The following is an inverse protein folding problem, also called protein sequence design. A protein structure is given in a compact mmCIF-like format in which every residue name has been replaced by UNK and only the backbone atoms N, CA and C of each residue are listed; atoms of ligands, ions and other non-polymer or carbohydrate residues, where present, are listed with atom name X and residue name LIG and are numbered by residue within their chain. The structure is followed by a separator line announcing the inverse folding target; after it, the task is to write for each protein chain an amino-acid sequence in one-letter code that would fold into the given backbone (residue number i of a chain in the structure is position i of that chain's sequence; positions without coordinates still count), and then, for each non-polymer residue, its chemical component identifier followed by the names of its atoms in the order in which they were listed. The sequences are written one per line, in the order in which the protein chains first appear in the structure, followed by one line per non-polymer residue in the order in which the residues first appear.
data_IF_024416372413
#
_entry.id   IF_024416372413
#
_cell.length_a   1.000
_cell.length_b   1.000
_cell.length_c   1.000
_cell.angle_alpha   90.00
_cell.angle_beta   90.00
_cell.angle_gamma   90.00
#
_symmetry.space_group_name_H-M   'P 1'
#
loop_
_entity.id
_entity.type
_entity.pdbx_description
1 polymer ?
#
# COMPACT_ATOMS: atom_id res chain seq x y z
N UNK A 1 13.35 69.07 28.36
CA UNK A 1 12.90 67.76 28.89
C UNK A 1 13.12 66.83 27.34
N UNK A 2 14.39 65.94 27.13
CA UNK A 2 14.35 65.01 26.33
C UNK A 2 13.37 63.40 27.02
N UNK A 3 12.34 62.90 25.98
CA UNK A 3 11.68 61.47 26.17
C UNK A 3 12.85 60.50 25.27
N UNK A 4 13.39 59.96 26.13
CA UNK A 4 14.24 58.72 26.13
C UNK A 4 13.47 57.54 25.46
N UNK A 5 12.87 56.88 24.26
CA UNK A 5 11.95 56.04 23.72
C UNK A 5 12.86 54.67 23.88
N UNK A 6 12.50 53.85 24.82
CA UNK A 6 12.84 52.38 25.17
C UNK A 6 12.98 51.65 23.33
N UNK A 7 14.60 50.94 23.64
CA UNK A 7 14.46 50.41 22.44
C UNK A 7 13.82 48.56 22.51
N UNK A 8 13.20 48.72 23.72
CA UNK A 8 12.85 47.24 23.77
C UNK A 8 11.57 46.73 23.22
N UNK A 9 11.06 47.69 22.43
CA UNK A 9 9.50 47.21 21.95
C UNK A 9 9.69 47.30 20.34
N UNK A 10 10.70 47.16 19.61
CA UNK A 10 10.79 47.02 18.18
C UNK A 10 11.36 45.29 18.32
N UNK A 11 11.81 45.40 19.42
CA UNK A 11 12.48 43.69 19.13
C UNK A 11 11.34 42.31 19.36
N UNK A 12 10.46 42.66 20.32
CA UNK A 12 8.92 41.97 20.77
C UNK A 12 8.10 41.42 19.40
N UNK A 13 7.92 42.57 18.51
CA UNK A 13 7.50 42.27 17.24
C UNK A 13 7.94 41.45 16.28
N UNK A 14 9.26 41.62 16.14
CA UNK A 14 9.62 40.97 14.76
C UNK A 14 9.97 39.12 15.37
N UNK A 15 9.91 38.92 16.96
CA UNK A 15 9.64 37.74 16.95
C UNK A 15 8.54 36.89 17.04
N UNK A 16 7.37 37.47 16.78
CA UNK A 16 5.90 37.19 16.67
C UNK A 16 5.48 36.86 15.55
N UNK A 17 6.08 37.73 14.59
CA UNK A 17 6.29 37.41 12.76
C UNK A 17 6.88 36.08 11.89
N UNK A 18 7.94 35.71 13.23
CA UNK A 18 8.88 34.88 12.74
C UNK A 18 8.37 33.61 13.15
N UNK A 19 7.37 33.26 14.39
CA UNK A 19 6.76 32.06 14.90
C UNK A 19 5.75 32.04 14.01
N UNK A 20 4.48 32.93 13.33
CA UNK A 20 3.54 32.63 12.60
C UNK A 20 4.25 32.23 11.05
N UNK A 21 5.20 32.77 10.97
CA UNK A 21 5.39 32.13 9.34
C UNK A 21 5.84 30.41 9.10
N UNK A 22 6.52 30.17 10.65
CA UNK A 22 7.27 28.28 10.85
C UNK A 22 6.05 27.81 11.27
N UNK A 23 4.94 28.25 11.72
CA UNK A 23 3.44 27.22 12.08
C UNK A 23 2.59 27.23 10.92
N UNK A 24 2.38 27.86 9.70
CA UNK A 24 1.98 28.02 8.73
C UNK A 24 2.53 26.80 7.77
N UNK A 25 3.39 26.57 7.82
CA UNK A 25 4.42 25.48 6.96
C UNK A 25 4.10 24.14 7.65
N UNK A 26 3.75 23.57 8.73
CA UNK A 26 3.48 22.53 9.01
C UNK A 26 2.34 22.14 8.52
N UNK A 27 1.26 22.56 8.39
CA UNK A 27 -0.49 22.14 8.07
C UNK A 27 -0.04 21.75 6.38
N UNK A 28 0.77 21.89 5.42
CA UNK A 28 0.86 21.72 4.06
C UNK A 28 1.59 20.13 3.77
N UNK A 29 1.14 19.21 4.97
CA UNK A 29 2.00 18.14 4.27
C UNK A 29 1.73 18.23 2.45
N UNK A 30 2.11 17.85 1.85
CA UNK A 30 1.68 17.58 0.09
C UNK A 30 1.40 16.17 0.33
N UNK A 31 0.18 16.58 0.42
CA UNK A 31 -0.84 14.88 -0.32
C UNK A 31 -0.06 14.38 -0.96
N UNK A 32 0.30 13.13 -1.34
CA UNK A 32 1.35 12.39 -2.02
C UNK A 32 0.64 12.95 -3.73
N UNK A 33 1.76 13.36 -3.95
CA UNK A 33 1.37 14.03 -5.55
C UNK A 33 1.59 13.23 -6.31
N UNK A 34 -0.07 12.17 -6.70
CA UNK A 34 0.07 11.29 -7.79
C UNK A 34 0.13 11.94 -9.15
N UNK A 35 1.34 11.38 -9.90
CA UNK A 35 1.35 11.69 -11.29
C UNK A 35 0.09 11.62 -12.07
N UNK A 36 -0.14 12.95 -12.29
CA UNK A 36 -1.78 13.06 -13.26
C UNK A 36 -1.45 12.34 -14.58
N UNK A 37 -1.94 12.05 -15.29
CA UNK A 37 -1.86 10.96 -16.37
C UNK A 37 -1.70 12.25 -17.63
N UNK A 38 -0.69 12.84 -18.26
CA UNK A 38 -0.97 13.58 -19.02
C UNK A 38 -1.09 13.30 -20.58
N UNK A 39 -2.22 13.61 -21.02
CA UNK A 39 -1.83 13.23 -22.94
C UNK A 39 -0.82 13.79 -23.20
N UNK A 40 -0.19 13.19 -23.59
CA UNK A 40 0.85 13.68 -24.78
C UNK A 40 -0.42 14.26 -26.11
N UNK A 41 0.15 15.38 -26.53
CA UNK A 41 0.06 15.89 -28.03
C UNK A 41 0.98 15.83 -28.98
N UNK A 42 0.92 15.11 -30.06
CA UNK A 42 1.58 14.91 -31.41
C UNK A 42 1.18 15.78 -32.47
N UNK A 43 1.76 17.02 -32.83
CA UNK A 43 1.02 17.49 -34.06
C UNK A 43 2.37 17.59 -35.03
N UNK A 44 1.42 16.93 -36.16
CA UNK A 44 2.49 16.91 -37.32
C UNK A 44 2.51 18.54 -38.36
N UNK A 45 3.41 18.03 -38.83
CA UNK A 45 3.83 19.64 -39.81
C UNK A 45 2.49 19.38 -40.92
N UNK A 46 1.53 18.86 -41.06
CA UNK A 46 0.16 18.48 -41.86
C UNK A 46 -0.88 18.90 -40.72
N UNK A 47 -1.14 19.44 -39.22
CA UNK A 47 -2.09 19.71 -38.64
C UNK A 47 -2.24 18.88 -38.10
N UNK A 48 -2.51 17.21 -38.25
CA UNK A 48 -3.11 16.16 -37.91
C UNK A 48 -2.96 16.16 -36.17
N UNK A 49 -3.60 16.11 -35.38
CA UNK A 49 -3.83 16.21 -33.96
C UNK A 49 -4.58 14.52 -33.45
N UNK A 50 -3.70 14.13 -32.78
CA UNK A 50 -4.15 12.72 -31.99
C UNK A 50 -3.48 12.70 -30.93
N UNK A 51 -4.37 12.24 -29.78
CA UNK A 51 -3.44 12.45 -28.45
C UNK A 51 -3.51 11.09 -27.95
N UNK A 52 -2.71 10.66 -27.19
CA UNK A 52 -2.50 9.08 -26.52
C UNK A 52 -2.50 9.83 -25.06
N UNK A 53 -3.04 8.68 -24.78
CA UNK A 53 -3.53 7.95 -22.87
C UNK A 53 -2.60 7.26 -22.83
N UNK A 54 -1.86 7.68 -21.45
CA UNK A 54 -0.74 6.67 -20.83
C UNK A 54 -1.47 5.63 -19.95
N UNK A 55 -0.95 4.42 -20.46
CA UNK A 55 -1.49 3.22 -19.83
C UNK A 55 -1.79 2.77 -18.96
N UNK A 56 -2.27 2.51 -18.00
CA UNK A 56 -2.25 2.05 -15.94
C UNK A 56 -2.67 0.35 -16.16
N UNK A 57 -1.64 0.58 -15.14
CA UNK A 57 -1.64 -0.99 -14.64
C UNK A 57 -2.86 -1.34 -13.72
N UNK A 58 -3.65 -2.34 -13.99
CA UNK A 58 -5.26 -2.41 -13.42
C UNK A 58 -4.68 -2.73 -11.81
N UNK A 59 -5.45 -2.49 -10.91
CA UNK A 59 -5.81 -2.87 -9.49
C UNK A 59 -6.42 -4.27 -9.26
N UNK A 60 -5.84 -5.06 -8.69
CA UNK A 60 -6.19 -6.12 -8.19
C UNK A 60 -7.07 -6.25 -7.48
N UNK A 61 -7.80 -7.28 -7.69
CA UNK A 61 -9.79 -7.08 -6.57
C UNK A 61 -9.75 -8.18 -5.87
N UNK A 62 -10.99 -8.77 -5.60
CA UNK A 62 -11.52 -9.54 -4.66
C UNK A 62 -10.27 -10.53 -4.31
N UNK A 63 -9.48 -9.80 -3.15
CA UNK A 63 -8.93 -10.65 -2.58
C UNK A 63 -9.31 -11.32 -1.46
N UNK A 64 -9.00 -12.82 -1.79
CA UNK A 64 -9.28 -13.59 -0.65
C UNK A 64 -8.07 -14.28 0.27
N UNK A 65 -8.27 -14.56 1.55
CA UNK A 65 -6.94 -15.65 1.85
C UNK A 65 -7.25 -16.57 2.77
N UNK A 66 -7.08 -17.55 2.60
CA UNK A 66 -6.83 -18.87 3.67
C UNK A 66 -5.03 -19.03 4.45
N UNK A 67 -5.14 -18.74 5.59
CA UNK A 67 -4.40 -19.26 6.18
C UNK A 67 -3.97 -21.09 6.54
N UNK A 68 -2.73 -21.18 5.89
CA UNK A 68 -2.38 -23.03 6.13
C UNK A 68 -1.53 -23.35 7.30
N UNK A 69 -1.86 -24.21 8.02
CA UNK A 69 -0.76 -24.89 8.66
C UNK A 69 -0.87 -24.49 10.54
N UNK A 70 -2.27 -23.97 10.87
CA UNK A 70 -2.60 -23.87 11.64
C UNK A 70 -2.75 -25.47 12.71
N UNK A 71 -1.92 -25.82 13.31
CA UNK A 71 -1.66 -26.74 13.93
C UNK A 71 -2.06 -26.73 15.13
N UNK A 72 -3.13 -27.17 16.32
CA UNK A 72 -3.09 -26.65 17.78
C UNK A 72 -2.15 -26.96 18.91
N UNK A 73 -2.09 -25.60 19.67
CA UNK A 73 -1.72 -26.19 20.95
C UNK A 73 0.00 -25.68 21.06
N UNK A 74 0.47 -24.89 19.65
CA UNK A 74 1.79 -24.18 19.67
C UNK A 74 2.37 -24.13 17.87
N UNK A 75 1.17 -24.86 17.31
CA UNK A 75 2.17 -24.58 15.71
C UNK A 75 1.67 -23.48 15.13
N UNK A 76 3.02 -23.02 14.79
CA UNK A 76 3.07 -21.54 14.01
C UNK A 76 1.85 -21.82 12.72
N UNK A 77 1.66 -20.63 12.05
CA UNK A 77 1.37 -20.12 10.62
C UNK A 77 2.34 -20.68 10.08
N UNK A 78 2.13 -21.63 9.04
CA UNK A 78 3.33 -22.12 8.17
C UNK A 78 3.33 -21.00 6.69
N UNK A 79 2.25 -21.47 5.96
CA UNK A 79 1.95 -20.29 5.04
C UNK A 79 0.20 -19.70 4.97
N UNK A 80 0.39 -18.69 3.96
CA UNK A 80 -0.58 -17.75 3.56
C UNK A 80 -1.09 -18.16 2.05
N UNK A 81 -2.49 -18.49 1.56
CA UNK A 81 -2.47 -18.58 0.05
C UNK A 81 -3.37 -17.41 0.04
N UNK A 82 -3.50 -16.98 -0.76
CA UNK A 82 -3.91 -15.41 -1.22
C UNK A 82 -4.41 -15.91 -2.85
N UNK A 83 -5.47 -15.32 -2.64
CA UNK A 83 -6.65 -15.35 -4.18
C UNK A 83 -7.26 -14.06 -4.33
N UNK A 84 -6.84 -13.65 -5.95
CA UNK A 84 -7.30 -12.38 -6.49
C UNK A 84 -7.76 -12.59 -7.64
N UNK A 85 -8.46 -11.01 -8.06
CA UNK A 85 -9.00 -11.34 -9.66
C UNK A 85 -7.99 -10.28 -10.25
N UNK A 86 -7.45 -9.97 -11.71
CA UNK A 86 -6.45 -9.58 -12.20
C UNK A 86 -6.59 -9.03 -13.57
N UNK A 87 -6.77 -8.06 -14.09
CA UNK A 87 -6.87 -8.06 -16.03
C UNK A 87 -5.03 -8.16 -16.53
N UNK A 88 -3.96 -8.15 -15.38
CA UNK A 88 -2.93 -8.74 -15.80
C UNK A 88 -2.50 -9.72 -16.72
N UNK A 89 -1.68 -9.99 -17.53
CA UNK A 89 -1.38 -10.93 -18.58
C UNK A 89 -0.41 -12.46 -17.22
N UNK A 90 -0.67 -13.64 -17.82
CA UNK A 90 -0.24 -14.00 -16.46
C UNK A 90 0.83 -14.49 -16.36
N UNK A 91 1.71 -14.26 -17.36
CA UNK A 91 3.17 -13.70 -16.66
C UNK A 91 3.69 -12.63 -16.05
N UNK A 92 2.95 -11.56 -15.76
CA UNK A 92 2.89 -10.58 -14.61
C UNK A 92 3.11 -10.61 -13.24
N UNK A 93 4.14 -10.02 -12.65
CA UNK A 93 4.71 -10.59 -11.01
C UNK A 93 3.89 -9.12 -10.84
N UNK A 94 3.01 -9.60 -8.99
CA UNK A 94 2.84 -9.46 -8.33
C UNK A 94 3.72 -8.77 -7.08
N UNK A 95 3.08 -7.38 -6.47
CA UNK A 95 4.25 -7.17 -5.01
C UNK A 95 3.12 -7.60 -4.26
N UNK A 96 3.38 -8.10 -2.91
CA UNK A 96 2.51 -8.45 -2.15
C UNK A 96 3.35 -7.66 -0.49
N UNK A 97 2.34 -7.04 0.07
CA UNK A 97 2.53 -6.01 1.27
C UNK A 97 2.03 -6.54 2.38
N UNK A 98 2.41 -6.22 3.62
CA UNK A 98 2.08 -6.40 5.15
C UNK A 98 1.85 -5.15 5.66
N UNK A 99 1.16 -4.92 6.41
CA UNK A 99 1.02 -3.75 7.55
C UNK A 99 0.51 -4.33 8.48
N UNK A 100 1.02 -4.07 9.94
CA UNK A 100 0.41 -4.29 11.47
C UNK A 100 -0.65 -3.11 11.56
N UNK A 101 -1.66 -3.83 12.05
CA UNK A 101 -2.80 -3.20 12.10
C UNK A 101 -4.28 -3.53 11.25
N UNK A 102 -5.28 -3.58 11.87
CA UNK A 102 -6.75 -3.45 11.16
C UNK A 102 -6.76 -2.70 10.07
N UNK A 103 -7.35 -2.77 8.78
CA UNK A 103 -7.43 -1.49 8.06
C UNK A 103 -6.38 -0.78 7.38
N UNK A 104 -5.82 -1.56 7.30
CA UNK A 104 -3.64 -0.89 7.11
C UNK A 104 -3.78 -1.10 4.97
N UNK A 105 -2.62 -0.04 4.79
CA UNK A 105 -2.66 0.03 3.39
C UNK A 105 -1.53 -0.06 3.04
N UNK A 106 -0.58 -1.16 2.86
CA UNK A 106 0.62 -1.74 2.51
C UNK A 106 1.10 -0.09 1.69
N UNK A 107 2.56 0.26 1.22
CA UNK A 107 3.27 0.97 0.81
C UNK A 107 4.27 0.92 0.12
N UNK A 108 4.78 -0.31 0.28
CA UNK A 108 5.50 -0.92 -0.21
C UNK A 108 5.23 -2.82 -0.52
N UNK A 109 6.06 -3.26 -1.67
CA UNK A 109 6.24 -4.23 -1.70
C UNK A 109 7.14 -5.26 -0.77
N UNK A 110 6.68 -6.21 -0.05
CA UNK A 110 7.87 -7.04 1.02
C UNK A 110 8.57 -8.05 0.02
N UNK A 111 7.32 -8.75 -0.65
CA UNK A 111 7.67 -10.01 -1.67
C UNK A 111 7.28 -10.08 -2.87
N UNK A 112 7.97 -10.07 -3.83
CA UNK A 112 7.64 -10.49 -5.11
C UNK A 112 7.42 -11.58 -5.57
N UNK A 113 6.23 -12.20 -6.48
CA UNK A 113 5.26 -12.92 -6.41
C UNK A 113 4.67 -13.29 -8.31
N UNK A 114 5.41 -14.77 -8.73
CA UNK A 114 4.62 -14.92 -9.76
C UNK A 114 3.64 -16.11 -9.21
N UNK A 115 2.55 -15.53 -9.51
CA UNK A 115 1.14 -16.25 -9.50
C UNK A 115 0.34 -17.55 -9.93
N UNK A 116 0.29 -18.27 -9.90
CA UNK A 116 -0.77 -19.26 -10.71
C UNK A 116 -1.92 -19.27 -11.06
N UNK A 117 -2.16 -19.11 -12.39
CA UNK A 117 -3.95 -19.04 -12.79
C UNK A 117 -4.90 -19.80 -12.62
N UNK A 118 -5.82 -19.69 -11.97
CA UNK A 118 -6.75 -21.30 -11.36
C UNK A 118 -7.47 -21.24 -12.36
N UNK A 119 -6.93 -22.52 -12.94
CA UNK A 119 -7.69 -23.38 -14.15
C UNK A 119 -8.86 -23.41 -14.06
N UNK A 120 -9.65 -23.27 -15.27
CA UNK A 120 -10.99 -23.10 -15.16
C UNK A 120 -11.59 -21.21 -15.08
N UNK A 121 -10.58 -20.28 -14.89
CA UNK A 121 -10.87 -19.20 -14.68
C UNK A 121 -10.14 -17.57 -15.72
N UNK A 122 -10.51 -17.01 -16.41
CA UNK A 122 -9.69 -16.07 -17.21
C UNK A 122 -8.64 -15.16 -16.48
N UNK A 123 -9.29 -14.51 -15.11
CA UNK A 123 -8.21 -13.73 -14.39
C UNK A 123 -8.59 -13.74 -12.81
N UNK A 124 -8.32 -15.24 -12.58
CA UNK A 124 -7.86 -15.68 -11.18
C UNK A 124 -6.89 -16.21 -10.85
N UNK A 125 -6.17 -15.15 -9.80
CA UNK A 125 -4.60 -15.28 -9.66
C UNK A 125 -4.63 -16.14 -8.27
N UNK A 126 -3.77 -17.11 -7.86
CA UNK A 126 -3.64 -17.73 -6.62
C UNK A 126 -2.00 -17.82 -6.35
N UNK A 127 -1.48 -17.50 -5.40
CA UNK A 127 0.01 -17.59 -4.64
C UNK A 127 -0.14 -18.30 -3.37
N UNK A 128 0.64 -18.95 -2.77
CA UNK A 128 1.04 -19.38 -1.35
C UNK A 128 2.42 -18.57 -1.13
N UNK A 129 2.39 -17.98 0.12
CA UNK A 129 3.19 -17.36 0.09
C UNK A 129 3.35 -18.11 2.03
N UNK A 130 4.92 -18.68 1.80
CA UNK A 130 5.46 -18.96 3.08
C UNK A 130 5.37 -18.09 4.15
N UNK A 131 5.98 -17.91 5.18
CA UNK A 131 5.60 -17.73 6.41
C UNK A 131 6.62 -16.97 7.09
N UNK A 132 7.90 -17.84 6.56
CA UNK A 132 9.60 -17.28 6.43
C UNK A 132 9.72 -16.54 5.57
N UNK A 133 9.20 -15.94 4.18
CA UNK A 133 9.21 -14.82 3.23
C UNK A 133 8.76 -13.37 3.91
N UNK A 134 7.76 -13.36 5.14
CA UNK A 134 7.00 -12.85 5.72
C UNK A 134 7.62 -11.99 7.18
N UNK A 135 8.80 -12.94 7.12
CA UNK A 135 9.48 -13.32 8.09
C UNK A 135 9.44 -11.58 9.21
N UNK A 136 9.61 -11.24 10.60
CA UNK A 136 9.64 -10.00 10.53
C UNK A 136 8.17 -9.04 10.62
N UNK A 137 7.38 -9.66 10.07
CA UNK A 137 6.24 -8.82 10.19
C UNK A 137 4.68 -9.16 10.86
N UNK A 138 5.23 -10.78 10.57
CA UNK A 138 4.27 -11.90 11.46
C UNK A 138 4.25 -12.70 12.42
N UNK A 139 6.04 -12.68 12.76
CA UNK A 139 6.11 -13.00 14.41
C UNK A 139 5.42 -11.76 15.32
N UNK A 140 5.04 -10.86 15.31
CA UNK A 140 4.43 -9.80 16.09
C UNK A 140 2.75 -10.29 15.96
N UNK A 141 2.56 -10.39 15.19
CA UNK A 141 0.87 -11.18 15.00
C UNK A 141 0.11 -12.09 15.38
N UNK A 142 1.04 -12.84 16.72
CA UNK A 142 0.51 -13.61 17.60
C UNK A 142 -0.46 -13.02 18.28
N UNK A 143 -1.74 -12.95 18.39
CA UNK A 143 -2.75 -12.43 19.54
C UNK A 143 -2.99 -10.68 18.46
N UNK A 144 -2.33 -10.88 17.46
CA UNK A 144 -2.52 -9.58 16.77
C UNK A 144 -3.26 -9.53 15.39
N UNK A 145 -3.23 -8.23 14.54
CA UNK A 145 -4.38 -8.30 13.17
C UNK A 145 -3.46 -7.15 12.68
N UNK A 146 -3.14 -8.21 11.11
CA UNK A 146 -2.51 -7.17 9.74
C UNK A 146 -3.22 -7.24 8.77
N UNK A 147 -2.76 -6.32 8.28
CA UNK A 147 -3.40 -6.30 6.52
C UNK A 147 -2.99 -6.66 5.50
N UNK A 148 -2.85 -7.38 5.05
CA UNK A 148 -2.05 -8.17 3.59
C UNK A 148 -2.75 -7.19 2.42
N UNK A 149 -2.06 -7.18 1.57
CA UNK A 149 -1.81 -6.65 0.24
C UNK A 149 -1.45 -6.98 -1.16
N UNK A 150 -2.34 -6.97 -2.26
CA UNK A 150 -1.46 -7.59 -3.18
C UNK A 150 -1.67 -6.05 -4.46
N UNK A 151 -0.52 -5.72 -4.99
CA UNK A 151 -0.51 -4.80 -5.75
C UNK A 151 0.27 -5.60 -7.32
N UNK A 152 -0.05 -5.50 -8.56
CA UNK A 152 0.37 -5.75 -10.10
C UNK A 152 1.13 -4.86 -10.21
N UNK A 153 1.89 -5.62 -11.11
CA UNK A 153 3.55 -4.85 -11.55
C UNK A 153 3.21 -5.31 -13.20
N UNK A 154 3.99 -4.56 -13.97
CA UNK A 154 3.86 -4.93 -15.54
C UNK A 154 5.27 -4.31 -15.95
N UNK A 155 6.57 -5.13 -15.99
CA UNK A 155 7.73 -4.67 -16.13
C UNK A 155 8.32 -3.75 -15.12
N UNK A 156 9.34 -3.35 -15.12
CA UNK A 156 10.04 -2.80 -13.48
C UNK A 156 9.43 -1.68 -13.37
N UNK A 157 9.07 -0.68 -13.65
CA UNK A 157 8.37 0.83 -12.78
C UNK A 157 6.90 1.01 -13.17
N UNK A 158 6.13 0.10 -13.91
CA UNK A 158 4.45 0.18 -13.58
C UNK A 158 4.33 -0.67 -11.93
N UNK A 159 3.53 0.26 -11.60
CA UNK A 159 2.57 -0.60 -10.64
C UNK A 159 1.29 -0.24 -10.38
N UNK A 160 0.39 -0.77 -9.97
CA UNK A 160 -0.94 -0.43 -9.69
C UNK A 160 -1.01 0.60 -8.41
N UNK A 161 -2.24 1.43 -9.42
CA UNK A 161 -2.29 2.72 -8.11
C UNK A 161 -2.55 2.50 -6.81
N UNK A 162 -2.99 1.39 -6.69
CA UNK A 162 -4.07 0.59 -5.16
C UNK A 162 -3.46 -0.34 -4.88
N UNK A 163 -4.18 -1.38 -4.29
CA UNK A 163 -3.84 -2.17 -3.13
C UNK A 163 -5.61 -3.11 -3.30
N UNK A 164 -5.29 -4.77 -3.73
CA UNK A 164 -6.40 -5.51 -2.68
C UNK A 164 -5.72 -5.87 -1.66
N UNK A 165 -7.00 -5.41 -0.91
CA UNK A 165 -6.71 -6.15 0.86
C UNK A 165 -7.31 -7.09 1.74
N UNK A 166 -6.45 -7.83 2.62
CA UNK A 166 -7.17 -8.57 3.29
C UNK A 166 -6.85 -8.26 4.77
N UNK A 167 -7.67 -8.72 6.06
CA UNK A 167 -7.16 -8.81 7.10
C UNK A 167 -6.97 -10.02 7.36
N UNK A 168 -5.81 -9.97 7.99
CA UNK A 168 -5.84 -11.15 9.32
C UNK A 168 -5.71 -10.87 10.51
N UNK A 169 -6.20 -11.98 11.26
CA UNK A 169 -5.95 -12.00 12.81
C UNK A 169 -5.78 -13.24 12.90
N UNK A 170 -4.43 -13.36 14.10
CA UNK A 170 -4.15 -14.98 14.42
C UNK A 170 -3.99 -14.57 16.09
N UNK A 171 -5.17 -15.71 16.54
CA UNK A 171 -5.63 -15.59 17.62
C UNK A 171 -3.86 -16.45 18.42
N UNK A 172 -3.64 -15.74 19.64
CA UNK A 172 -2.60 -15.94 20.57
C UNK A 172 -2.63 -17.43 21.14
N UNK A 173 -3.92 -18.12 21.00
CA UNK A 173 -4.02 -19.57 21.45
C UNK A 173 -4.37 -19.91 20.28
N UNK A 174 -4.21 -20.32 19.14
CA UNK A 174 -4.76 -21.12 18.22
C UNK A 174 -5.46 -22.07 18.27
N UNK A 175 -6.74 -22.34 18.64
CA UNK A 175 -8.15 -23.07 18.46
C UNK A 175 -9.06 -22.34 19.29
N UNK A 176 -9.38 -21.66 19.93
CA UNK A 176 -10.74 -21.21 21.13
C UNK A 176 -11.35 -20.38 20.23
N UNK A 177 -10.27 -19.11 19.48
CA UNK A 177 -11.26 -17.40 19.14
C UNK A 177 -11.02 -17.84 17.45
N UNK A 178 -10.13 -18.59 16.75
CA UNK A 178 -10.51 -18.47 15.35
C UNK A 178 -9.20 -17.58 14.60
N UNK A 179 -8.17 -18.15 14.04
CA UNK A 179 -7.52 -17.22 12.61
C UNK A 179 -8.38 -17.04 11.63
N UNK A 180 -8.67 -15.92 11.56
CA UNK A 180 -9.31 -15.79 10.42
C UNK A 180 -8.47 -14.57 9.37
N UNK A 181 -8.97 -15.02 7.91
CA UNK A 181 -8.38 -13.86 6.66
C UNK A 181 -10.26 -13.10 6.49
N UNK A 182 -10.60 -12.10 6.29
CA UNK A 182 -11.72 -11.22 5.57
C UNK A 182 -11.14 -10.28 4.59
N UNK A 183 -12.03 -10.26 3.17
CA UNK A 183 -11.59 -9.31 2.28
C UNK A 183 -11.79 -7.59 3.02
N UNK A 184 -11.35 -6.46 2.10
CA UNK A 184 -11.28 -5.38 2.47
C UNK A 184 -11.15 -4.36 1.20
#
# INVERSE_FOLDING_TARGET
MMRRRNPGWSRGIAAILSLGLLTGLAVGTPTVLRPQPVAAAWTDQENGKTTITAGTVPNPTNLTCTLNGVLGLGGLLQSITLTWKSALPPTASFRIGIVNGANGTPTTGNVTVTPTLVGGTQDTYTATIPIGLLTGLLASLIGGTATIGVSGTAGDHWVSPGWARAEIKVALLGLLLGSSCTPL
#
